data_IF_282552237252
#
_entry.id   IF_282552237252
#
_cell.length_a   1.000
_cell.length_b   1.000
_cell.length_c   1.000
_cell.angle_alpha   90.00
_cell.angle_beta   90.00
_cell.angle_gamma   90.00
#
_symmetry.space_group_name_H-M   'P 1'
#
loop_
_entity.id
_entity.type
_entity.pdbx_description
1 polymer ?
#
# COMPACT_ATOMS: atom_id res chain seq x y z
N UNK A 1 9.97 10.14 21.86
CA UNK A 1 10.14 9.58 20.36
C UNK A 1 9.88 8.43 19.82
N UNK A 2 8.79 8.00 19.13
CA UNK A 2 8.55 6.94 18.82
C UNK A 2 9.46 6.17 18.29
N UNK A 3 10.20 5.03 18.76
CA UNK A 3 11.55 4.20 18.08
C UNK A 3 11.96 4.14 16.73
N UNK A 4 12.34 4.05 16.29
CA UNK A 4 12.40 3.80 14.38
C UNK A 4 11.87 2.33 13.98
N UNK A 5 10.86 2.34 13.40
CA UNK A 5 9.94 1.15 13.03
C UNK A 5 10.73 0.71 11.61
N UNK A 6 10.20 -0.24 11.12
CA UNK A 6 9.87 -0.87 9.88
C UNK A 6 8.46 -1.22 9.25
N UNK A 7 8.06 -1.28 8.49
CA UNK A 7 6.58 -1.94 7.92
C UNK A 7 6.44 -2.35 6.69
N UNK A 8 5.90 -3.28 5.99
CA UNK A 8 6.11 -3.53 5.06
C UNK A 8 4.58 -3.91 4.22
N UNK A 9 4.46 -3.68 2.90
CA UNK A 9 2.94 -3.87 2.40
C UNK A 9 3.70 -4.27 1.13
N UNK A 10 2.20 -5.50 0.51
CA UNK A 10 2.64 -5.92 -0.79
C UNK A 10 1.17 -5.42 -1.39
N UNK A 11 1.16 -4.37 -2.86
CA UNK A 11 0.52 -4.43 -3.39
C UNK A 11 0.13 -5.87 -4.17
N UNK A 12 -1.31 -6.24 -4.12
CA UNK A 12 -1.43 -7.47 -4.65
C UNK A 12 -2.55 -6.91 -6.01
N UNK A 13 -1.75 -7.08 -7.27
CA UNK A 13 -2.54 -7.00 -8.37
C UNK A 13 -2.99 -7.78 -9.18
N UNK A 14 -2.76 -9.31 -8.94
CA UNK A 14 -3.17 -10.09 -9.36
C UNK A 14 -3.88 -11.09 -8.13
N UNK A 15 -4.43 -10.80 -7.64
CA UNK A 15 -5.38 -11.33 -6.66
C UNK A 15 -5.71 -13.26 -6.93
N UNK A 16 -6.06 -13.33 -7.99
CA UNK A 16 -6.78 -14.73 -8.52
C UNK A 16 -5.49 -15.15 -9.49
N UNK A 17 -4.51 -14.94 -9.83
CA UNK A 17 -3.50 -15.60 -10.17
C UNK A 17 -2.29 -16.86 -8.99
N UNK A 18 -2.88 -17.80 -9.30
CA UNK A 18 -2.24 -19.17 -8.17
C UNK A 18 -0.83 -18.66 -7.71
N UNK A 19 0.13 -18.45 -8.67
CA UNK A 19 1.61 -18.01 -8.65
C UNK A 19 1.52 -17.11 -7.57
N UNK A 20 1.71 -16.00 -8.19
CA UNK A 20 1.76 -14.59 -7.16
C UNK A 20 0.86 -15.00 -5.98
N UNK A 21 -0.29 -15.59 -5.69
CA UNK A 21 -0.84 -15.29 -4.38
C UNK A 21 -0.30 -16.51 -3.17
N UNK A 22 0.37 -17.88 -3.98
CA UNK A 22 1.03 -19.21 -3.29
C UNK A 22 2.34 -18.11 -2.62
N UNK A 23 2.97 -17.62 -3.42
CA UNK A 23 3.92 -16.75 -3.11
C UNK A 23 4.31 -15.77 -2.19
N UNK A 24 2.68 -15.06 -2.24
CA UNK A 24 2.17 -13.85 -1.10
C UNK A 24 2.03 -14.86 0.03
N UNK A 25 1.49 -16.19 0.10
CA UNK A 25 0.94 -16.74 1.50
C UNK A 25 2.31 -17.41 2.07
N UNK A 26 3.27 -17.56 1.09
CA UNK A 26 4.02 -18.15 1.60
C UNK A 26 5.50 -16.93 2.24
N UNK A 27 5.48 -16.30 2.19
CA UNK A 27 6.30 -15.05 2.29
C UNK A 27 5.59 -14.50 3.86
N UNK A 28 4.21 -14.25 3.74
CA UNK A 28 3.78 -13.76 4.72
C UNK A 28 3.43 -14.74 5.88
N UNK A 29 3.20 -16.09 5.44
CA UNK A 29 3.81 -17.29 6.68
C UNK A 29 4.94 -17.23 7.22
N UNK A 30 6.36 -16.79 6.57
CA UNK A 30 7.69 -16.98 6.75
C UNK A 30 8.05 -15.84 7.76
N UNK A 31 7.38 -14.56 7.32
CA UNK A 31 7.62 -13.33 8.25
C UNK A 31 9.25 -13.23 8.05
N UNK A 32 9.70 -12.85 6.86
CA UNK A 32 11.32 -12.50 6.69
C UNK A 32 11.62 -11.45 7.73
N UNK A 33 12.61 -11.32 8.58
CA UNK A 33 12.59 -10.23 9.46
C UNK A 33 11.77 -10.18 11.04
N UNK A 34 10.89 -10.86 11.30
CA UNK A 34 9.92 -10.63 11.68
C UNK A 34 8.23 -10.10 11.38
N UNK A 35 8.73 -9.30 10.09
CA UNK A 35 7.51 -8.51 9.76
C UNK A 35 6.00 -9.07 9.30
N UNK A 36 5.00 -8.60 9.79
CA UNK A 36 3.63 -9.02 9.96
C UNK A 36 3.54 -7.79 7.85
N UNK A 37 3.17 -8.62 6.79
CA UNK A 37 2.96 -7.77 5.41
C UNK A 37 1.59 -7.69 5.45
N UNK A 38 1.50 -6.24 5.32
CA UNK A 38 -0.04 -6.20 5.15
C UNK A 38 -0.39 -6.54 3.59
N UNK A 39 -1.43 -6.71 3.26
CA UNK A 39 -1.54 -7.14 1.54
C UNK A 39 -3.20 -6.10 1.69
N UNK A 40 -2.59 -5.40 0.61
CA UNK A 40 -3.31 -4.26 0.19
C UNK A 40 -4.24 -4.86 -1.40
N UNK A 41 -5.37 -5.57 -1.40
CA UNK A 41 -5.51 -6.39 -2.16
C UNK A 41 -6.73 -5.63 -3.74
N UNK A 42 -6.39 -5.26 -4.91
CA UNK A 42 -7.10 -4.84 -6.18
C UNK A 42 -8.73 -5.50 -5.75
N UNK A 43 -9.52 -4.98 -5.80
CA UNK A 43 -10.71 -5.39 -6.18
C UNK A 43 -11.14 -6.49 -7.81
N UNK A 44 -11.53 -7.31 -7.71
CA UNK A 44 -12.17 -7.94 -9.04
C UNK A 44 -12.26 -7.34 -10.05
N UNK A 45 -12.11 -7.27 -10.99
CA UNK A 45 -12.08 -7.16 -12.35
C UNK A 45 -13.70 -8.03 -13.31
N UNK A 46 -14.52 -7.60 -13.38
CA UNK A 46 -15.80 -8.19 -13.86
C UNK A 46 -15.71 -8.23 -15.30
N UNK A 47 -15.08 -7.05 -15.59
CA UNK A 47 -14.92 -7.10 -17.46
C UNK A 47 -14.36 -7.55 -17.81
N UNK A 48 -12.82 -7.93 -17.03
CA UNK A 48 -11.91 -8.73 -17.38
C UNK A 48 -12.02 -10.55 -16.53
N UNK A 49 -13.27 -10.74 -16.68
CA UNK A 49 -13.75 -12.28 -16.12
C UNK A 49 -12.99 -12.45 -14.89
N UNK A 50 -13.05 -12.12 -13.76
CA UNK A 50 -11.92 -12.21 -12.86
C UNK A 50 -13.15 -12.53 -11.88
N UNK A 51 -13.04 -14.09 -11.13
CA UNK A 51 -14.09 -14.39 -10.00
C UNK A 51 -14.27 -14.04 -9.02
N UNK A 52 -15.59 -13.15 -8.46
CA UNK A 52 -15.83 -12.40 -7.57
C UNK A 52 -15.91 -13.54 -6.21
N UNK A 53 -16.23 -15.02 -6.49
CA UNK A 53 -16.63 -15.86 -4.88
C UNK A 53 -14.83 -16.06 -5.21
N UNK A 54 -14.02 -16.65 -5.79
CA UNK A 54 -12.48 -16.91 -5.75
C UNK A 54 -11.55 -15.85 -4.70
N UNK A 55 -12.23 -13.99 -5.50
CA UNK A 55 -11.37 -13.18 -5.10
C UNK A 55 -11.58 -13.35 -3.24
N UNK A 56 -13.38 -13.09 -3.10
CA UNK A 56 -13.86 -12.76 -1.70
C UNK A 56 -12.64 -14.46 -0.56
N UNK A 57 -12.95 -15.81 -1.46
CA UNK A 57 -12.27 -16.46 -0.67
C UNK A 57 -10.74 -16.33 -0.11
N UNK A 58 -9.86 -15.42 -1.34
CA UNK A 58 -8.61 -14.79 -1.39
C UNK A 58 -8.39 -13.87 0.19
N UNK A 59 -9.38 -12.97 -0.49
CA UNK A 59 -9.52 -11.86 0.63
C UNK A 59 -9.42 -11.90 2.01
N UNK A 60 -11.00 -12.78 2.30
CA UNK A 60 -10.83 -13.38 3.53
C UNK A 60 -9.32 -14.25 4.47
N UNK A 61 -8.80 -14.82 3.61
CA UNK A 61 -7.35 -15.48 4.06
C UNK A 61 -6.61 -14.76 4.12
N UNK A 62 -6.57 -13.26 3.61
CA UNK A 62 -5.84 -12.50 3.03
C UNK A 62 -5.87 -11.74 4.58
N UNK A 63 -7.02 -11.16 4.91
CA UNK A 63 -7.24 -10.63 6.09
C UNK A 63 -7.20 -11.16 7.22
N UNK A 64 -6.95 -12.29 7.28
CA UNK A 64 -6.92 -13.42 8.71
C UNK A 64 -5.63 -13.27 9.14
N UNK A 65 -4.78 -13.08 7.70
CA UNK A 65 -3.36 -13.64 7.90
C UNK A 65 -2.54 -12.70 8.94
N UNK A 66 -3.10 -10.95 8.44
CA UNK A 66 -3.00 -10.23 8.80
C UNK A 66 -3.11 -8.70 8.29
N UNK A 67 -2.35 -7.28 8.56
CA UNK A 67 -3.00 -6.10 7.89
C UNK A 67 -3.42 -5.89 6.46
N UNK A 68 -4.90 -5.36 6.35
CA UNK A 68 -5.42 -6.09 4.98
C UNK A 68 -5.98 -4.31 4.74
N UNK A 69 -5.96 -4.43 3.09
CA UNK A 69 -6.51 -3.14 2.91
C UNK A 69 -6.90 -2.93 1.06
N UNK A 70 -7.44 -1.98 0.61
CA UNK A 70 -7.60 -1.73 -0.81
C UNK A 70 -6.81 -1.03 -1.65
N UNK A 71 -6.18 -2.20 -2.91
CA UNK A 71 -5.39 -1.35 -3.64
C UNK A 71 -6.43 -1.04 -4.89
N UNK A 72 -6.38 0.12 -5.08
CA UNK A 72 -7.61 0.47 -6.36
C UNK A 72 -6.93 0.84 -7.24
N UNK A 73 -6.88 -0.01 -8.84
CA UNK A 73 -6.91 0.30 -10.23
C UNK A 73 -8.02 1.36 -10.44
N UNK A 74 -8.11 2.02 -10.72
CA UNK A 74 -9.02 3.34 -11.66
C UNK A 74 -9.79 3.02 -12.89
N UNK A 75 -9.21 2.09 -14.06
CA UNK A 75 -9.70 1.35 -14.86
C UNK A 75 -9.63 0.20 -15.45
N UNK A 76 -9.47 -0.62 -14.37
CA UNK A 76 -9.75 -1.86 -14.12
C UNK A 76 -7.94 -2.64 -13.50
N UNK A 77 -8.10 -3.76 -14.26
CA UNK A 77 -6.94 -4.47 -13.64
C UNK A 77 -5.83 -4.01 -14.67
N UNK A 78 -5.63 -3.50 -15.86
CA UNK A 78 -4.84 -3.37 -16.27
C UNK A 78 -4.20 -1.74 -16.48
N UNK A 79 -5.10 -0.70 -15.75
CA UNK A 79 -5.16 0.37 -15.45
C UNK A 79 -4.84 1.14 -14.38
N UNK A 80 -3.62 1.12 -13.96
CA UNK A 80 -3.60 2.01 -12.37
C UNK A 80 -4.03 3.08 -12.19
N UNK A 81 -3.92 4.12 -13.06
CA UNK A 81 -4.05 5.77 -12.74
C UNK A 81 -5.61 5.76 -13.66
N UNK A 82 -6.51 6.93 -13.00
CA UNK A 82 -7.49 7.27 -13.90
C UNK A 82 -7.68 7.68 -15.34
N UNK A 83 -8.51 7.39 -15.84
CA UNK A 83 -8.38 8.31 -17.40
C UNK A 83 -9.85 8.60 -17.43
N UNK A 84 -11.13 8.95 -16.47
CA UNK A 84 -11.85 9.48 -16.35
C UNK A 84 -12.62 8.66 -14.83
N UNK A 85 -14.09 9.37 -14.92
CA UNK A 85 -14.75 8.89 -13.81
C UNK A 85 -14.60 9.76 -12.64
N UNK A 86 -15.15 9.29 -11.65
CA UNK A 86 -14.94 9.71 -10.44
C UNK A 86 -14.14 8.98 -9.23
N UNK A 87 -12.33 9.40 -9.27
CA UNK A 87 -12.17 8.19 -8.45
C UNK A 87 -12.48 8.48 -7.27
N UNK A 88 -12.96 9.29 -6.06
CA UNK A 88 -13.36 9.53 -4.88
C UNK A 88 -14.53 8.11 -4.64
N UNK A 89 -16.22 8.31 -5.93
CA UNK A 89 -16.69 7.52 -5.78
C UNK A 89 -16.78 6.27 -5.76
N UNK A 90 -15.39 6.15 -6.69
CA UNK A 90 -14.91 4.66 -6.73
C UNK A 90 -14.21 3.88 -5.62
N UNK A 91 -14.09 4.91 -5.21
CA UNK A 91 -13.62 4.57 -3.73
C UNK A 91 -14.23 4.16 -2.58
N UNK A 92 -15.18 4.87 -2.31
CA UNK A 92 -16.61 4.41 -2.06
C UNK A 92 -17.37 3.15 -1.91
N UNK A 93 -17.85 3.61 -3.47
CA UNK A 93 -18.33 2.04 -3.69
C UNK A 93 -17.83 0.80 -3.55
N UNK A 94 -16.69 0.83 -3.91
CA UNK A 94 -15.41 -0.46 -3.50
C UNK A 94 -15.32 -0.80 -1.80
N UNK A 95 -15.24 0.23 -0.96
CA UNK A 95 -15.33 0.02 0.49
C UNK A 95 -16.42 -0.39 0.89
N UNK A 96 -17.74 0.32 0.14
CA UNK A 96 -19.18 0.15 0.90
C UNK A 96 -18.93 -1.37 0.36
N UNK A 97 -18.60 -1.97 -0.62
CA UNK A 97 -19.14 -3.47 -1.51
C UNK A 97 -18.00 -4.15 -0.57
N UNK A 98 -16.95 -4.46 -0.07
CA UNK A 98 -16.41 -4.96 1.17
C UNK A 98 -16.68 -5.36 2.17
N UNK A 99 -17.26 -3.83 2.65
CA UNK A 99 -18.15 -3.70 3.91
C UNK A 99 -19.37 -5.03 3.82
N UNK A 100 -19.74 -4.64 2.89
CA UNK A 100 -21.32 -5.58 3.11
C UNK A 100 -20.95 -6.98 2.64
N UNK A 101 -19.90 -7.56 2.56
CA UNK A 101 -19.37 -8.65 2.41
C UNK A 101 -18.23 -9.08 3.16
N UNK A 102 -18.50 -8.20 4.77
CA UNK A 102 -17.84 -8.56 5.74
C UNK A 102 -16.16 -8.75 6.10
N UNK A 103 -16.07 -7.56 4.98
CA UNK A 103 -14.52 -7.15 4.86
C UNK A 103 -14.50 -5.81 5.60
N UNK A 104 -13.54 -5.64 6.17
CA UNK A 104 -13.21 -4.06 6.85
C UNK A 104 -11.88 -4.02 6.88
N UNK A 105 -11.42 -3.42 5.47
CA UNK A 105 -9.74 -3.14 5.08
C UNK A 105 -9.58 -1.72 6.15
N UNK A 106 -8.46 -1.70 6.49
CA UNK A 106 -7.82 -0.35 7.48
C UNK A 106 -7.17 0.50 6.28
N UNK A 107 -6.64 0.15 5.28
CA UNK A 107 -5.52 0.60 4.38
C UNK A 107 -6.22 0.74 3.31
N UNK A 108 -5.40 2.00 2.51
CA UNK A 108 -5.46 1.93 1.23
C UNK A 108 -4.51 2.23 0.36
N UNK A 109 -4.20 2.21 -0.86
CA UNK A 109 -2.98 2.43 -1.77
C UNK A 109 -3.80 2.83 -2.99
N UNK A 110 -3.93 4.27 -3.80
CA UNK A 110 -4.11 4.31 -5.32
C UNK A 110 -3.24 3.61 -6.37
N UNK A 111 -3.62 3.32 -7.14
CA UNK A 111 -2.83 2.62 -8.24
C UNK A 111 -2.59 3.66 -9.22
N UNK A 112 -1.14 3.46 -9.32
CA UNK A 112 -0.30 4.78 -9.99
C UNK A 112 0.40 5.73 -8.91
N UNK A 113 0.07 5.62 -7.85
CA UNK A 113 0.25 6.89 -7.10
C UNK A 113 -0.62 7.84 -7.15
N UNK A 114 -1.57 7.68 -7.53
CA UNK A 114 -2.72 8.54 -7.32
C UNK A 114 -3.32 9.10 -6.18
N UNK A 115 -3.35 10.01 -5.95
CA UNK A 115 -4.03 10.83 -4.80
C UNK A 115 -4.61 11.94 -5.13
N UNK A 116 -5.87 12.36 -5.07
CA UNK A 116 -5.93 13.88 -4.91
C UNK A 116 -7.12 14.23 -3.83
N UNK A 117 -7.31 15.36 -3.87
CA UNK A 117 -8.10 16.08 -2.42
C UNK A 117 -9.55 15.15 -2.44
N UNK A 118 -10.09 15.32 -3.25
CA UNK A 118 -11.29 14.11 -3.52
C UNK A 118 -11.26 12.85 -2.94
N UNK A 119 -10.05 12.00 -3.08
CA UNK A 119 -9.64 10.55 -2.95
C UNK A 119 -9.54 11.19 -1.83
N UNK A 120 -8.34 11.96 -1.09
CA UNK A 120 -7.98 11.67 0.15
C UNK A 120 -9.04 11.94 1.45
N UNK A 121 -10.49 13.20 0.71
CA UNK A 121 -11.39 13.46 1.78
C UNK A 121 -11.75 11.76 1.64
N UNK A 122 -13.16 11.48 1.02
CA UNK A 122 -13.03 10.15 1.16
C UNK A 122 -12.31 9.14 1.72
N UNK A 123 -11.20 8.52 1.72
CA UNK A 123 -10.56 8.06 2.61
C UNK A 123 -10.42 8.60 4.06
N UNK A 124 -10.44 9.97 4.35
CA UNK A 124 -11.02 10.08 5.49
C UNK A 124 -12.17 10.00 6.62
N UNK A 125 -13.18 10.10 5.39
CA UNK A 125 -14.83 10.04 5.69
C UNK A 125 -14.81 8.17 6.02
N UNK A 126 -13.99 7.59 5.31
CA UNK A 126 -13.80 5.78 5.29
C UNK A 126 -13.44 5.58 6.52
N UNK A 127 -12.42 6.22 7.00
CA UNK A 127 -11.32 5.86 8.32
C UNK A 127 -10.29 4.82 8.02
N UNK A 128 -10.01 5.00 6.59
CA UNK A 128 -8.58 4.19 5.97
C UNK A 128 -7.43 5.14 6.24
N UNK A 129 -6.75 4.87 6.65
CA UNK A 129 -4.72 5.17 6.69
C UNK A 129 -4.35 5.02 4.87
N UNK A 130 -4.46 6.05 4.49
CA UNK A 130 -3.57 5.82 3.22
C UNK A 130 -1.92 5.40 2.83
N UNK A 131 -1.38 4.41 2.17
CA UNK A 131 0.08 4.34 1.75
C UNK A 131 0.33 4.49 0.62
N UNK A 132 -0.46 5.96 -0.19
CA UNK A 132 -0.28 6.03 -1.98
C UNK A 132 1.08 7.00 -1.59
N UNK A 133 0.77 8.14 -0.25
CA UNK A 133 1.99 9.10 -0.53
C UNK A 133 3.72 8.16 -0.87
N UNK A 134 4.67 8.65 -1.34
CA UNK A 134 5.73 8.62 -1.58
C UNK A 134 7.21 9.14 -1.22
N UNK A 135 8.04 8.95 -0.24
CA UNK A 135 9.17 9.62 -0.04
C UNK A 135 10.47 9.40 -1.22
N UNK A 136 9.81 9.16 -2.61
CA UNK A 136 10.64 9.49 -3.79
C UNK A 136 9.50 9.36 -4.99
N UNK A 137 10.62 9.85 -6.29
CA UNK A 137 9.31 9.94 -6.95
C UNK A 137 9.59 8.88 -8.09
N UNK A 138 8.35 8.17 -8.20
CA UNK A 138 8.67 6.99 -9.30
C UNK A 138 9.08 8.02 -10.98
N UNK A 139 10.25 6.71 -11.18
CA UNK A 139 10.80 7.43 -12.56
C UNK A 139 9.55 7.52 -13.97
N UNK A 140 8.78 6.49 -13.41
CA UNK A 140 7.42 6.36 -14.57
C UNK A 140 6.58 7.50 -14.60
N UNK A 141 6.43 8.48 -13.66
CA UNK A 141 5.20 9.69 -13.33
C UNK A 141 6.15 10.64 -13.94
N UNK A 142 5.21 11.12 -15.05
CA UNK A 142 5.18 12.37 -15.39
C UNK A 142 5.60 13.56 -15.07
N UNK A 143 6.18 14.63 -15.30
CA UNK A 143 6.68 15.76 -14.65
C UNK A 143 5.26 16.77 -14.31
N UNK A 144 4.53 16.84 -13.12
CA UNK A 144 3.43 17.36 -12.61
C UNK A 144 2.36 16.57 -12.24
N UNK A 145 2.91 15.45 -12.16
CA UNK A 145 1.49 14.14 -12.38
C UNK A 145 1.18 14.48 -10.72
N UNK A 146 0.13 14.45 -10.48
CA UNK A 146 -0.46 14.61 -9.09
C UNK A 146 0.05 13.34 -8.00
N UNK A 147 0.40 13.65 -6.82
CA UNK A 147 1.21 13.00 -5.98
C UNK A 147 0.91 13.65 -5.08
N UNK A 148 1.32 12.65 -3.48
CA UNK A 148 1.28 13.17 -2.32
C UNK A 148 2.95 12.82 -2.00
N UNK A 149 3.85 13.73 -1.53
CA UNK A 149 5.11 13.48 -1.33
C UNK A 149 5.29 13.21 0.38
N UNK A 150 5.39 12.18 1.01
CA UNK A 150 5.83 12.73 2.69
C UNK A 150 6.82 11.46 2.77
N UNK A 151 7.60 11.10 4.16
CA UNK A 151 9.11 10.69 3.86
C UNK A 151 8.93 9.78 5.65
N UNK A 152 7.86 10.28 6.15
CA UNK A 152 7.35 9.72 7.54
C UNK A 152 5.48 10.04 7.49
N UNK A 153 5.13 9.03 8.32
CA UNK A 153 3.80 8.90 9.04
C UNK A 153 3.48 10.43 9.54
N UNK A 154 2.34 10.66 8.64
CA UNK A 154 2.07 12.31 9.09
C UNK A 154 0.13 12.09 8.61
N UNK A 155 0.35 12.87 9.63
CA UNK A 155 -1.83 13.70 9.40
C UNK A 155 -1.97 14.80 8.28
N UNK A 156 -2.53 14.42 7.52
CA UNK A 156 -2.95 15.62 6.40
C UNK A 156 -4.65 16.18 6.89
N UNK A 157 -4.20 17.19 7.17
CA UNK A 157 -5.46 18.35 7.16
C UNK A 157 -5.81 18.74 5.97
N UNK A 158 -7.33 18.39 5.75
CA UNK A 158 -8.22 18.65 4.63
C UNK A 158 -9.77 19.31 5.14
N UNK A 159 -9.68 20.28 5.47
CA UNK A 159 -10.27 21.06 5.99
C UNK A 159 -10.92 20.66 7.56
N UNK A 160 -12.18 20.66 7.64
CA UNK A 160 -12.22 19.84 9.64
C UNK A 160 -11.87 18.15 9.34
N UNK A 161 -11.63 17.77 8.03
CA UNK A 161 -11.33 16.47 8.16
C UNK A 161 -9.79 16.46 8.09
N UNK A 162 -9.04 15.13 8.33
CA UNK A 162 -7.77 14.58 8.46
C UNK A 162 -7.56 13.02 8.11
N UNK A 163 -6.64 12.89 7.24
CA UNK A 163 -5.97 11.18 6.72
C UNK A 163 -4.50 11.19 7.33
N UNK A 164 -4.90 9.52 7.78
CA UNK A 164 -3.66 9.67 8.47
C UNK A 164 -2.39 9.14 7.41
N UNK A 165 -1.90 9.34 6.56
CA UNK A 165 -0.66 9.22 5.17
C UNK A 165 0.30 8.31 5.83
N UNK A 166 0.86 6.92 5.02
CA UNK A 166 1.86 6.19 5.52
C UNK A 166 2.73 5.78 4.57
N UNK A 167 3.67 7.11 4.31
CA UNK A 167 4.06 6.72 2.83
C UNK A 167 4.77 5.64 2.90
N UNK A 168 4.78 4.97 1.22
CA UNK A 168 6.26 4.17 0.71
C UNK A 168 7.58 4.68 0.28
N UNK A 169 8.55 4.31 1.58
CA UNK A 169 10.21 5.17 1.40
C UNK A 169 10.93 4.17 0.57
N UNK A 170 10.68 2.80 0.58
CA UNK A 170 11.55 1.83 -0.54
C UNK A 170 10.63 1.25 -1.21
N UNK A 171 10.68 0.82 -2.35
CA UNK A 171 10.44 -0.14 -3.46
C UNK A 171 11.49 -1.18 -3.56
N UNK A 172 11.15 -2.44 -3.38
CA UNK A 172 11.83 -3.44 -3.57
C UNK A 172 13.16 -3.40 -3.87
N UNK A 173 13.78 -3.04 -5.03
CA UNK A 173 14.88 -2.97 -5.52
C UNK A 173 15.69 -1.69 -4.87
N UNK A 174 14.97 -0.51 -4.12
CA UNK A 174 15.58 0.36 -2.79
C UNK A 174 16.04 -0.72 -2.00
N UNK A 175 14.94 -0.85 -1.38
CA UNK A 175 15.57 -1.82 -0.25
C UNK A 175 16.55 -2.93 -0.19
N UNK A 176 16.36 -4.02 -1.33
CA UNK A 176 17.54 -4.48 -1.31
C UNK A 176 18.60 -3.98 -1.95
N UNK A 177 18.94 -2.61 -2.37
CA UNK A 177 20.53 -1.80 -2.47
C UNK A 177 20.45 -0.88 -1.47
N UNK A 178 19.45 -0.88 -0.57
CA UNK A 178 20.27 0.14 0.47
C UNK A 178 19.75 -0.61 1.88
N UNK A 179 19.46 -1.95 2.10
CA UNK A 179 19.09 -2.50 3.56
C UNK A 179 20.56 -2.22 4.37
N UNK A 180 21.80 -2.64 3.08
CA UNK A 180 22.88 -2.51 4.95
C UNK A 180 23.64 -0.66 4.64
N UNK A 181 23.04 0.15 4.29
CA UNK A 181 23.08 1.23 4.06
C UNK A 181 22.58 2.20 5.26
N UNK A 182 22.65 3.42 5.45
CA UNK A 182 21.80 4.24 6.01
C UNK A 182 20.33 4.75 6.39
N UNK A 183 19.72 3.35 7.08
CA UNK A 183 18.04 3.65 6.77
C UNK A 183 17.92 4.87 7.60
N UNK A 184 16.51 5.64 7.31
CA UNK A 184 15.76 6.54 8.18
C UNK A 184 15.32 6.02 9.18
N UNK A 185 14.59 6.96 9.99
CA UNK A 185 13.32 6.29 11.15
C UNK A 185 12.61 5.34 11.04
N UNK A 186 11.83 5.98 9.73
CA UNK A 186 10.66 5.07 9.39
C UNK A 186 11.00 4.50 7.95
N UNK A 187 10.86 3.07 8.06
CA UNK A 187 11.07 2.26 6.68
C UNK A 187 9.69 2.04 6.10
N UNK A 188 9.06 1.72 5.11
CA UNK A 188 8.02 1.16 4.57
C UNK A 188 8.47 0.61 3.32
N UNK A 189 8.66 -0.43 3.26
CA UNK A 189 9.37 -1.27 2.06
C UNK A 189 7.77 -1.63 1.16
N UNK A 190 7.92 -1.52 -0.09
CA UNK A 190 6.76 -1.89 -0.88
C UNK A 190 7.02 -2.95 -2.18
N UNK A 191 6.54 -3.38 -2.56
CA UNK A 191 6.53 -4.70 -3.76
C UNK A 191 4.93 -4.81 -4.20
N UNK A 192 5.39 -5.49 -5.39
CA UNK A 192 4.05 -6.40 -5.78
C UNK A 192 4.46 -7.75 -5.91
N UNK A 193 3.14 -8.32 -5.67
CA UNK A 193 2.61 -9.71 -5.71
C UNK A 193 3.51 -10.04 -6.49
N UNK A 194 3.04 -9.92 -8.23
CA UNK A 194 4.39 -10.19 -9.28
C UNK A 194 5.81 -10.11 -9.31
N UNK A 195 6.27 -9.69 -7.94
CA UNK A 195 7.50 -9.41 -7.96
C UNK A 195 7.82 -10.88 -7.35
N UNK A 196 7.17 -11.55 -6.63
CA UNK A 196 7.21 -12.76 -6.23
C UNK A 196 7.38 -14.27 -7.10
N UNK A 197 7.10 -13.67 -7.97
CA UNK A 197 7.41 -15.29 -9.12
C UNK A 197 8.70 -15.21 -9.76
N UNK A 198 9.44 -14.01 -9.57
CA UNK A 198 10.94 -13.82 -9.91
C UNK A 198 11.41 -14.44 -8.67
N UNK A 199 12.13 -15.33 -8.64
CA UNK A 199 12.73 -16.25 -7.77
C UNK A 199 13.86 -15.51 -7.19
N UNK A 200 14.66 -15.05 -8.27
CA UNK A 200 15.96 -13.42 -7.88
C UNK A 200 15.23 -12.49 -7.05
N UNK A 201 14.20 -11.94 -7.69
CA UNK A 201 13.83 -10.65 -6.67
C UNK A 201 12.95 -10.91 -5.51
N UNK A 202 12.54 -12.21 -5.18
CA UNK A 202 11.97 -12.90 -4.39
C UNK A 202 12.80 -13.12 -3.41
N UNK A 203 14.17 -13.50 -3.33
CA UNK A 203 15.15 -13.67 -2.49
C UNK A 203 15.70 -12.16 -2.71
N UNK A 204 15.83 -11.44 -3.15
CA UNK A 204 16.60 -10.36 -2.34
C UNK A 204 15.73 -9.44 -1.61
N UNK A 205 14.32 -9.18 -1.96
CA UNK A 205 13.28 -8.80 -0.78
C UNK A 205 13.24 -9.64 0.24
N UNK A 206 13.26 -10.98 0.60
CA UNK A 206 13.92 -11.61 1.82
C UNK A 206 14.80 -11.42 2.57
N UNK A 207 16.00 -11.44 1.89
CA UNK A 207 17.52 -10.80 2.40
C UNK A 207 16.90 -9.27 3.03
N UNK A 208 16.48 -8.44 2.08
CA UNK A 208 16.61 -6.78 2.65
C UNK A 208 15.45 -6.63 3.85
N UNK A 209 14.40 -7.66 3.96
CA UNK A 209 13.63 -7.19 5.04
C UNK A 209 14.62 -8.47 6.59
N UNK A 210 15.42 -9.35 6.00
CA UNK A 210 15.77 -9.59 7.20
C UNK A 210 17.15 -9.10 7.75
N UNK A 211 17.93 -8.18 7.16
CA UNK A 211 18.57 -7.23 7.28
C UNK A 211 17.87 -6.02 8.19
N UNK A 212 17.08 -5.31 7.55
CA UNK A 212 15.63 -4.11 7.80
C UNK A 212 15.45 -4.67 9.10
N UNK A 213 14.91 -5.74 9.37
CA UNK A 213 14.02 -6.67 11.05
C UNK A 213 15.29 -6.28 11.62
N UNK A 214 16.84 -6.19 11.71
CA UNK A 214 17.74 -6.06 12.79
C UNK A 214 17.99 -4.78 13.29
N UNK A 215 17.96 -4.10 12.39
CA UNK A 215 17.90 -2.27 12.41
C UNK A 215 16.84 -1.48 12.84
N UNK A 216 15.76 -2.02 12.61
CA UNK A 216 15.02 -1.29 13.01
C UNK A 216 13.27 -2.32 13.25
N UNK A 217 12.88 -2.16 14.71
CA UNK A 217 11.25 -2.58 15.12
C UNK A 217 10.82 -2.89 13.71
N UNK A 218 10.35 -4.07 13.60
CA UNK A 218 8.89 -4.25 12.78
C UNK A 218 7.53 -4.05 13.79
N UNK A 219 7.08 -3.27 12.78
CA UNK A 219 5.85 -2.64 13.34
C UNK A 219 4.78 -3.28 12.48
N UNK A 220 3.59 -3.34 12.93
CA UNK A 220 2.07 -3.11 11.77
C UNK A 220 1.85 -2.48 11.54
N UNK A 221 1.57 -2.06 9.79
CA UNK A 221 1.23 -0.97 9.14
C UNK A 221 -0.20 -0.38 9.76
N UNK A 222 -0.74 -1.59 9.58
CA UNK A 222 -2.49 -0.40 10.20
C UNK A 222 -2.44 -0.51 12.00
N UNK A 223 -1.24 -0.13 12.63
CA UNK A 223 -1.39 -0.05 13.75
C UNK A 223 -0.32 1.67 14.46
N UNK A 224 0.00 2.22 13.32
CA UNK A 224 0.70 3.12 13.03
C UNK A 224 0.06 4.79 13.13
N UNK A 225 0.86 5.20 13.90
CA UNK A 225 0.14 6.87 14.06
C UNK A 225 1.06 7.89 13.70
N UNK A 226 0.63 9.15 13.13
CA UNK A 226 1.41 10.23 12.73
C UNK A 226 1.98 10.44 13.43
N UNK A 227 3.51 11.16 13.10
CA UNK A 227 4.57 11.54 13.40
C UNK A 227 4.85 13.07 13.62
N UNK A 228 3.97 13.36 12.55
CA UNK A 228 3.83 14.56 12.39
C UNK A 228 2.49 15.22 11.76
N UNK A 229 2.06 16.46 12.10
CA UNK A 229 1.03 17.33 11.20
C UNK A 229 1.52 17.63 9.91
N UNK A 230 0.14 17.83 8.72
CA UNK A 230 0.64 18.58 7.61
C UNK A 230 -0.12 18.86 6.98
N UNK A 231 -0.70 19.98 6.00
CA UNK A 231 -1.61 20.21 5.33
C UNK A 231 -1.37 19.31 3.47
N UNK A 232 -2.96 18.67 2.95
CA UNK A 232 -2.67 17.90 2.20
C UNK A 232 -2.36 19.00 0.86
N UNK A 233 -2.72 20.09 0.78
CA UNK A 233 -2.54 20.97 -0.32
C UNK A 233 -0.86 21.35 -0.69
N UNK A 234 -0.22 21.47 0.57
CA UNK A 234 1.13 21.70 0.63
C UNK A 234 2.07 20.19 0.35
N UNK A 235 1.39 19.03 0.72
CA UNK A 235 2.21 17.48 0.67
C UNK A 235 1.97 17.32 -1.11
N UNK A 236 0.65 17.60 -1.67
CA UNK A 236 0.42 17.44 -3.07
C UNK A 236 0.91 18.11 -3.90
N UNK A 237 1.71 19.25 -3.09
CA UNK A 237 1.99 20.23 -4.27
C UNK A 237 4.20 19.90 -4.30
N UNK A 238 4.32 19.48 -3.43
CA UNK A 238 5.69 18.97 -3.07
C UNK A 238 6.55 18.71 -3.99
N UNK A 239 8.04 19.05 -4.20
CA UNK A 239 8.79 18.62 -5.62
C UNK A 239 9.20 17.45 -5.70
#
# INVERSE_FOLDING_TARGET
>A
MPGACAVVSCHVERPLDDGPWSALGELRSRRPGGFEIAALVRPPDPGAGESESLWLARARIAAAAGPFGLHTHWGGRDRARPAGGDPAALVRDQVAWLRERGLAPALFAGGGWYLDARVAAALAELGLADCTATAFRPSYLEPGAPRVGAAAPVRLRLGDASLLELPATHSLGMAARGAVGRLPAYVHVYFHDTDLVDGRRRRALEWALRIIGRRRRPARLDRLDATAEGDFSAAASGP
#
